data_IF_100341918612
#
_entry.id   IF_100341918612
#
_cell.length_a   1.000
_cell.length_b   1.000
_cell.length_c   1.000
_cell.angle_alpha   90.00
_cell.angle_beta   90.00
_cell.angle_gamma   90.00
#
_symmetry.space_group_name_H-M   'P 1'
#
loop_
_entity.id
_entity.type
_entity.pdbx_description
1 polymer ?
#
# COMPACT_ATOMS: atom_id res chain seq x y z
N UNK A 1 12.89 8.84 13.37
CA UNK A 1 13.60 8.49 12.37
C UNK A 1 14.71 7.27 12.90
N UNK A 2 15.40 7.76 14.47
CA UNK A 2 16.55 6.31 14.95
C UNK A 2 15.52 5.07 14.74
N UNK A 3 15.15 4.77 14.90
CA UNK A 3 14.26 3.13 14.99
C UNK A 3 14.73 2.46 13.55
N UNK A 4 14.69 2.73 12.53
CA UNK A 4 14.51 2.02 11.16
C UNK A 4 16.31 1.81 10.94
N UNK A 5 17.22 2.41 11.52
CA UNK A 5 18.58 2.44 11.33
C UNK A 5 19.44 1.05 11.95
N UNK A 6 18.77 1.16 13.29
CA UNK A 6 18.76 -0.30 13.87
C UNK A 6 18.43 -1.44 13.12
N UNK A 7 17.08 -1.47 12.50
CA UNK A 7 16.49 -2.79 12.46
C UNK A 7 17.52 -3.02 10.66
N UNK A 8 18.37 -2.21 9.43
CA UNK A 8 18.24 -2.20 8.73
C UNK A 8 20.07 -2.81 9.10
N UNK A 9 20.92 -2.49 10.40
CA UNK A 9 21.78 -3.33 10.74
C UNK A 9 21.53 -4.46 11.05
N UNK A 10 20.40 -5.11 11.79
CA UNK A 10 20.09 -6.16 12.28
C UNK A 10 20.42 -7.31 10.81
N UNK A 11 19.30 -6.87 9.78
CA UNK A 11 19.53 -7.84 8.47
C UNK A 11 20.74 -7.48 8.16
N UNK A 12 21.40 -7.27 7.78
CA UNK A 12 22.85 -6.75 7.65
C UNK A 12 23.26 -7.73 7.84
N UNK A 13 23.63 -7.64 9.52
CA UNK A 13 24.49 -8.87 10.19
C UNK A 13 24.27 -10.48 10.09
N UNK A 14 22.58 -10.85 9.73
CA UNK A 14 22.10 -12.02 9.65
C UNK A 14 22.82 -12.60 8.10
N UNK A 15 22.30 -11.27 7.19
CA UNK A 15 22.81 -12.41 5.86
C UNK A 15 24.42 -12.08 5.17
N UNK A 16 25.38 -11.53 6.36
CA UNK A 16 26.64 -11.43 6.16
C UNK A 16 27.23 -12.74 7.20
N UNK A 17 26.52 -13.37 7.98
CA UNK A 17 26.99 -14.59 8.72
C UNK A 17 26.15 -16.09 7.74
N UNK A 18 26.21 -15.89 6.60
CA UNK A 18 25.52 -16.87 5.58
C UNK A 18 26.44 -17.13 5.26
N UNK A 19 27.93 -16.77 4.84
CA UNK A 19 28.66 -17.48 3.55
C UNK A 19 29.88 -17.80 4.73
N UNK A 20 29.59 -19.00 5.75
CA UNK A 20 30.86 -19.69 5.97
C UNK A 20 30.53 -20.89 5.86
N UNK A 21 30.67 -21.86 5.25
CA UNK A 21 30.84 -23.12 4.73
C UNK A 21 31.15 -23.91 6.31
N UNK A 22 30.21 -24.47 7.17
CA UNK A 22 30.37 -25.83 7.94
C UNK A 22 29.15 -26.15 8.50
N UNK A 23 28.75 -27.09 8.98
CA UNK A 23 27.72 -28.33 9.72
C UNK A 23 26.49 -27.78 9.26
N UNK A 24 25.74 -29.01 8.66
CA UNK A 24 24.35 -29.05 8.33
C UNK A 24 23.59 -29.08 9.89
N UNK A 25 22.99 -28.05 10.59
CA UNK A 25 22.13 -28.16 11.73
C UNK A 25 20.70 -29.24 11.21
N UNK A 26 20.71 -30.17 11.87
CA UNK A 26 19.46 -30.89 12.38
C UNK A 26 18.65 -30.17 12.55
N UNK A 27 17.48 -29.43 11.17
CA UNK A 27 17.05 -28.30 11.78
C UNK A 27 14.87 -28.43 12.71
N UNK A 28 15.56 -28.36 13.78
CA UNK A 28 14.29 -29.02 14.61
C UNK A 28 13.37 -28.32 14.48
N UNK A 29 12.17 -29.25 14.74
CA UNK A 29 10.94 -29.23 13.98
C UNK A 29 10.12 -27.74 14.74
N UNK A 30 10.93 -27.38 15.89
CA UNK A 30 10.30 -26.30 16.23
C UNK A 30 10.83 -24.78 16.31
N UNK A 31 11.89 -24.91 15.45
CA UNK A 31 12.14 -23.58 14.89
C UNK A 31 11.14 -22.95 13.37
N UNK A 32 10.36 -23.90 12.79
CA UNK A 32 9.81 -23.97 11.81
C UNK A 32 8.43 -23.39 12.18
N UNK A 33 7.91 -24.47 13.42
CA UNK A 33 6.58 -23.24 13.81
C UNK A 33 7.14 -21.68 14.61
N UNK A 34 8.15 -21.43 15.10
CA UNK A 34 8.18 -20.12 15.20
C UNK A 34 8.40 -19.68 14.13
N UNK A 35 8.58 -19.34 13.35
CA UNK A 35 9.14 -18.56 11.53
C UNK A 35 7.94 -19.09 11.31
N UNK A 36 7.25 -19.69 10.81
CA UNK A 36 5.56 -19.84 10.52
C UNK A 36 4.66 -19.08 11.07
N UNK A 37 4.74 -19.03 12.73
CA UNK A 37 4.29 -18.41 13.77
C UNK A 37 4.35 -16.42 13.57
N UNK A 38 5.54 -16.37 13.34
CA UNK A 38 5.94 -14.52 13.14
C UNK A 38 5.67 -14.45 11.85
N UNK A 39 5.82 -15.36 10.81
CA UNK A 39 5.65 -15.02 9.14
C UNK A 39 3.50 -14.74 9.20
N UNK A 40 3.55 -15.74 10.00
CA UNK A 40 1.29 -15.39 9.64
C UNK A 40 1.22 -14.25 10.85
N UNK A 41 1.73 -13.82 11.94
CA UNK A 41 1.49 -12.68 12.45
C UNK A 41 1.39 -11.51 11.80
N UNK A 42 3.09 -11.54 11.67
CA UNK A 42 3.80 -10.36 10.43
C UNK A 42 2.95 -9.89 9.23
N UNK A 43 2.54 -11.28 8.30
CA UNK A 43 1.33 -10.98 7.57
C UNK A 43 -0.11 -10.45 8.04
N UNK A 44 -0.99 -11.06 9.54
CA UNK A 44 -1.72 -10.73 9.30
C UNK A 44 -1.94 -9.22 9.81
N UNK A 45 -0.77 -8.53 10.34
CA UNK A 45 -0.33 -7.20 10.79
C UNK A 45 -0.54 -6.47 9.03
N UNK A 46 0.23 -6.82 8.75
CA UNK A 46 0.62 -6.31 7.13
C UNK A 46 -0.96 -5.67 6.70
N UNK A 47 -1.50 -6.91 6.84
CA UNK A 47 -2.93 -6.89 6.24
C UNK A 47 -3.91 -5.66 6.78
N UNK A 48 -3.91 -5.85 8.00
CA UNK A 48 -4.47 -4.96 9.09
C UNK A 48 -4.53 -3.35 8.82
N UNK A 49 -2.78 -3.50 8.73
CA UNK A 49 -2.06 -1.70 8.79
C UNK A 49 -2.40 -1.25 7.27
N UNK A 50 -2.87 -2.22 6.00
CA UNK A 50 -3.10 -2.01 4.44
C UNK A 50 -4.55 -1.42 4.23
N UNK A 51 -5.28 -1.82 4.95
CA UNK A 51 -6.67 -1.88 5.23
C UNK A 51 -7.33 -0.47 5.93
N UNK A 52 -6.81 -0.47 7.09
CA UNK A 52 -6.35 1.30 8.00
C UNK A 52 -6.15 2.43 6.54
N UNK A 53 -4.94 2.12 6.32
CA UNK A 53 -4.18 2.83 5.15
C UNK A 53 -5.35 3.40 3.77
N UNK A 54 -6.01 2.33 3.39
CA UNK A 54 -7.09 2.37 2.47
C UNK A 54 -8.07 2.79 2.84
N UNK A 55 -8.78 2.83 3.91
CA UNK A 55 -9.78 3.54 4.81
C UNK A 55 -9.37 5.05 4.81
N UNK A 56 -8.53 5.24 5.28
CA UNK A 56 -7.69 6.54 5.51
C UNK A 56 -7.48 7.57 4.22
N UNK A 57 -7.09 6.58 2.80
CA UNK A 57 -6.83 6.94 1.93
C UNK A 57 -8.13 7.53 1.35
N UNK A 58 -9.36 7.17 1.60
CA UNK A 58 -10.44 6.74 0.72
C UNK A 58 -11.05 8.19 1.50
N UNK A 59 -10.79 8.17 2.31
CA UNK A 59 -11.31 9.37 3.60
C UNK A 59 -11.01 10.87 2.85
N UNK A 60 -9.51 10.40 2.36
CA UNK A 60 -8.79 11.76 2.09
C UNK A 60 -9.20 12.24 0.85
N UNK A 61 -9.84 11.04 -0.24
CA UNK A 61 -9.98 11.23 -1.66
C UNK A 61 -11.29 11.76 -1.48
N UNK A 62 -12.17 11.46 -0.94
CA UNK A 62 -14.00 12.03 -0.30
C UNK A 62 -13.35 13.73 -0.33
N UNK A 63 -12.47 14.24 0.54
CA UNK A 63 -12.14 15.29 0.97
C UNK A 63 -11.88 16.49 0.45
N UNK A 64 -10.97 15.72 -0.80
CA UNK A 64 -10.45 16.39 -1.96
C UNK A 64 -10.76 16.83 -2.70
N UNK A 65 -11.94 15.79 -3.01
CA UNK A 65 -12.80 15.60 -4.28
C UNK A 65 -13.96 17.13 -3.68
N UNK A 66 -14.17 17.23 -2.78
CA UNK A 66 -15.15 18.44 -2.74
C UNK A 66 -14.56 19.54 -2.66
N UNK A 67 -13.52 19.96 -2.49
CA UNK A 67 -12.36 21.16 -3.28
C UNK A 67 -12.48 21.60 -4.73
N UNK A 68 -13.34 22.71 -4.90
CA UNK A 68 -13.57 23.10 -6.12
C UNK A 68 -11.90 23.32 -6.96
N UNK A 69 -10.97 23.57 -6.50
CA UNK A 69 -9.54 23.41 -7.00
C UNK A 69 -9.15 22.09 -7.83
N UNK A 70 -9.59 21.50 -6.81
CA UNK A 70 -9.09 20.10 -6.93
C UNK A 70 -9.87 19.38 -8.15
N UNK A 71 -11.74 19.26 -7.96
CA UNK A 71 -12.73 18.93 -8.80
C UNK A 71 -13.04 19.59 -9.92
N UNK A 72 -12.51 20.85 -10.05
CA UNK A 72 -12.32 21.25 -11.53
C UNK A 72 -10.85 21.20 -12.08
N UNK A 73 -9.76 20.79 -11.82
CA UNK A 73 -8.65 20.69 -12.65
C UNK A 73 -8.36 19.03 -12.83
N UNK A 74 -8.80 18.41 -14.21
CA UNK A 74 -8.16 17.38 -14.78
C UNK A 74 -6.85 16.76 -14.47
N UNK A 75 -6.24 17.43 -14.34
CA UNK A 75 -4.55 16.88 -13.85
C UNK A 75 -4.45 16.60 -12.41
N UNK A 76 -5.50 17.09 -11.20
CA UNK A 76 -5.11 16.88 -9.96
C UNK A 76 -6.20 15.59 -9.94
N UNK A 77 -7.19 15.42 -10.35
CA UNK A 77 -8.44 14.29 -10.34
C UNK A 77 -7.46 12.56 -11.40
N UNK A 78 -6.59 13.06 -12.37
CA UNK A 78 -5.46 12.17 -12.77
C UNK A 78 -4.75 11.45 -12.00
N UNK A 79 -4.04 12.70 -11.27
CA UNK A 79 -3.44 12.24 -9.77
C UNK A 79 -3.85 11.21 -8.45
N UNK A 80 -5.03 11.62 -8.52
CA UNK A 80 -5.30 10.82 -7.41
C UNK A 80 -5.95 9.24 -8.26
N UNK A 81 -6.04 8.81 -9.37
CA UNK A 81 -6.38 7.77 -10.03
C UNK A 81 -5.32 7.15 -10.00
N UNK A 82 -3.78 7.37 -10.00
CA UNK A 82 -2.90 6.88 -10.06
C UNK A 82 -2.96 6.21 -8.45
N UNK A 83 -3.42 6.41 -7.74
CA UNK A 83 -2.70 6.83 -6.06
C UNK A 83 -3.81 5.36 -6.12
N UNK A 84 -5.05 5.49 -6.67
CA UNK A 84 -5.68 4.01 -6.60
C UNK A 84 -4.99 3.07 -7.13
N UNK A 85 -3.93 2.64 -8.11
CA UNK A 85 -3.52 1.68 -8.51
C UNK A 85 -2.59 0.93 -6.98
N UNK A 86 -2.20 1.86 -5.80
CA UNK A 86 -1.41 1.24 -5.00
C UNK A 86 -2.47 0.47 -3.73
N UNK A 87 -4.05 0.46 -4.41
CA UNK A 87 -4.57 -0.37 -3.40
C UNK A 87 -5.39 -1.30 -4.87
N UNK A 88 -4.87 -1.75 -5.76
CA UNK A 88 -5.34 -2.68 -6.83
C UNK A 88 -5.68 -4.09 -6.57
N UNK A 89 -4.82 -4.25 -5.48
CA UNK A 89 -6.15 -5.40 -4.83
C UNK A 89 -7.03 -5.54 -3.96
N UNK A 90 -7.46 -4.24 -3.69
CA UNK A 90 -8.81 -3.43 -2.79
C UNK A 90 -9.88 -3.37 -3.77
N UNK A 91 -10.68 -4.60 -3.74
CA UNK A 91 -11.98 -4.09 -4.61
C UNK A 91 -13.25 -3.92 -3.74
N UNK A 92 -13.37 -2.81 -3.02
CA UNK A 92 -14.87 -2.23 -2.61
C UNK A 92 -15.57 -1.43 -3.46
N UNK A 93 -16.56 -1.63 -2.88
CA UNK A 93 -18.02 -0.76 -4.14
C UNK A 93 -17.63 1.07 -4.05
N UNK A 94 -17.18 1.74 -2.56
CA UNK A 94 -16.37 2.72 -2.48
C UNK A 94 -15.47 3.08 -3.85
N UNK A 95 -14.50 2.00 -3.81
CA UNK A 95 -12.98 1.93 -4.63
C UNK A 95 -14.07 2.47 -6.03
N UNK A 96 -14.92 1.32 -6.24
CA UNK A 96 -15.25 1.39 -7.91
C UNK A 96 -16.40 2.73 -8.22
N UNK A 97 -16.92 3.51 -7.09
CA UNK A 97 -17.32 4.28 -7.40
C UNK A 97 -17.07 5.30 -7.39
N UNK A 98 -15.57 5.89 -6.83
CA UNK A 98 -15.07 6.73 -6.70
C UNK A 98 -14.63 6.86 -8.23
N UNK A 99 -13.64 5.65 -8.19
CA UNK A 99 -12.83 5.73 -9.74
C UNK A 99 -13.87 6.09 -11.03
N UNK A 100 -15.01 5.49 -10.91
CA UNK A 100 -15.75 5.75 -12.10
C UNK A 100 -16.35 7.57 -12.03
N UNK A 101 -16.51 7.60 -11.16
CA UNK A 101 -17.24 9.45 -10.25
C UNK A 101 -15.53 10.44 -10.90
N UNK A 102 -14.61 10.02 -10.70
CA UNK A 102 -13.42 11.13 -11.16
C UNK A 102 -13.26 10.83 -12.70
N UNK A 103 -13.24 9.60 -13.15
CA UNK A 103 -12.84 9.20 -14.29
C UNK A 103 -14.09 9.96 -15.21
N UNK A 104 -15.75 10.02 -14.85
CA UNK A 104 -16.50 10.42 -16.00
C UNK A 104 -16.43 11.88 -15.67
N UNK A 105 -16.06 12.61 -14.23
CA UNK A 105 -15.48 14.07 -14.06
C UNK A 105 -14.44 14.60 -15.11
N UNK A 106 -13.50 13.52 -15.29
CA UNK A 106 -12.46 13.99 -16.03
C UNK A 106 -13.12 13.98 -17.51
N UNK A 107 -13.32 12.93 -18.20
CA UNK A 107 -14.00 13.17 -19.41
C UNK A 107 -14.57 14.17 -19.69
N UNK A 108 -15.59 15.03 -18.78
CA UNK A 108 -16.93 15.79 -18.79
C UNK A 108 -15.79 17.16 -18.91
N UNK A 109 -14.51 17.40 -18.15
CA UNK A 109 -13.70 18.48 -18.35
C UNK A 109 -12.87 18.70 -19.79
N UNK A 110 -12.41 17.56 -20.07
CA UNK A 110 -11.22 17.16 -21.29
C UNK A 110 -12.45 17.10 -22.62
N UNK A 111 -14.06 17.11 -22.92
CA UNK A 111 -14.64 17.09 -23.79
C UNK A 111 -15.23 18.52 -24.10
N UNK A 112 -15.58 19.04 -22.72
CA UNK A 112 -16.28 20.07 -22.58
C UNK A 112 -15.26 21.84 -22.91
N UNK A 113 -14.45 21.39 -23.44
CA UNK A 113 -13.86 22.67 -23.45
C UNK A 113 -13.34 23.01 -25.11
N UNK A 114 -13.95 22.07 -26.04
CA UNK A 114 -13.79 21.99 -27.35
C UNK A 114 -15.00 22.58 -28.18
N UNK A 115 -15.54 23.80 -27.17
CA UNK A 115 -16.94 24.81 -27.81
C UNK A 115 -15.99 26.33 -27.78
#
# INVERSE_FOLDING_TARGET
MRRYVCFSLCIFMFLSLGLGEAAMPTLDHSSRHFCLGITKHWLKNYKEIQEEQYTHFLHHVITAIKRPEIWNNPSHLLHILLQFEQFSEKSSLCHHLLVSIILNRITLLTTGTSS
#
